data_IF_701697209135
#
_entry.id   IF_701697209135
#
_cell.length_a   1.000
_cell.length_b   1.000
_cell.length_c   1.000
_cell.angle_alpha   90.00
_cell.angle_beta   90.00
_cell.angle_gamma   90.00
#
_symmetry.space_group_name_H-M   'P 1'
#
loop_
_entity.id
_entity.type
_entity.pdbx_description
1 polymer ?
#
# COMPACT_ATOMS: atom_id res chain seq x y z
N UNK A 1 57.10 26.24 10.00
CA UNK A 1 55.98 26.47 9.18
C UNK A 1 54.85 25.26 9.17
N UNK A 2 54.44 25.32 9.72
CA UNK A 2 53.31 24.11 9.57
C UNK A 2 52.89 23.05 8.30
N UNK A 3 53.41 21.92 8.03
CA UNK A 3 52.87 20.78 7.66
C UNK A 3 51.20 20.28 8.20
N UNK A 4 50.05 19.92 7.94
CA UNK A 4 49.42 19.39 8.72
C UNK A 4 49.04 17.51 7.59
N UNK A 5 49.37 16.78 8.47
CA UNK A 5 48.87 15.34 8.10
C UNK A 5 47.52 15.09 7.54
N UNK A 6 47.30 14.46 6.98
CA UNK A 6 46.23 13.37 6.63
C UNK A 6 46.67 12.26 7.31
N UNK A 7 45.25 12.18 8.33
CA UNK A 7 44.85 10.12 9.21
C UNK A 7 44.53 9.59 7.83
N UNK A 8 44.29 8.40 7.88
CA UNK A 8 43.17 7.62 7.11
C UNK A 8 42.33 6.61 7.77
N UNK A 9 41.15 6.44 7.27
CA UNK A 9 40.29 5.76 8.02
C UNK A 9 40.63 4.35 8.33
N UNK A 10 39.98 4.16 9.31
CA UNK A 10 40.07 2.74 10.54
C UNK A 10 38.90 1.80 10.00
N UNK A 11 39.73 0.89 9.50
CA UNK A 11 39.10 -0.44 9.19
C UNK A 11 38.67 -1.16 10.50
N UNK A 12 37.98 -1.60 10.10
CA UNK A 12 37.50 -2.72 11.65
C UNK A 12 37.55 -4.39 11.31
N UNK A 13 38.99 -5.09 12.08
CA UNK A 13 39.17 -5.88 12.63
C UNK A 13 38.33 -7.00 13.47
N UNK A 14 38.44 -8.23 13.01
CA UNK A 14 37.54 -9.39 13.69
C UNK A 14 38.56 -9.33 14.63
N UNK A 15 38.29 -10.11 15.93
CA UNK A 15 38.96 -11.07 16.61
C UNK A 15 38.06 -12.46 16.28
N UNK A 16 37.89 -13.67 16.53
CA UNK A 16 37.57 -14.62 16.64
C UNK A 16 38.32 -15.50 18.27
N UNK A 17 37.35 -16.02 18.90
CA UNK A 17 37.80 -16.87 19.84
C UNK A 17 36.23 -17.50 20.50
N UNK A 18 36.14 -19.06 20.32
CA UNK A 18 35.61 -20.33 21.36
C UNK A 18 35.00 -19.80 22.31
N UNK A 19 34.09 -20.47 22.79
CA UNK A 19 34.24 -21.26 24.27
C UNK A 19 32.32 -21.82 24.53
N UNK A 20 32.21 -22.99 24.14
CA UNK A 20 31.60 -24.20 24.65
C UNK A 20 30.05 -24.40 25.42
N UNK A 21 28.84 -24.79 24.87
CA UNK A 21 28.22 -26.07 25.24
C UNK A 21 28.00 -25.74 26.78
N UNK A 22 26.32 -25.76 27.25
CA UNK A 22 25.88 -26.70 28.28
C UNK A 22 24.37 -26.83 27.85
N UNK A 23 23.86 -28.19 27.61
CA UNK A 23 22.90 -28.74 27.70
C UNK A 23 22.33 -28.90 29.28
N UNK A 24 21.14 -28.55 29.55
CA UNK A 24 20.44 -29.11 30.56
C UNK A 24 18.76 -29.43 30.49
N UNK A 25 18.44 -30.41 30.46
CA UNK A 25 17.38 -31.40 30.42
C UNK A 25 16.52 -30.83 31.90
N UNK A 26 14.89 -31.33 31.60
CA UNK A 26 14.05 -31.84 32.45
C UNK A 26 13.76 -31.19 33.65
N UNK A 27 11.69 -30.83 33.51
CA UNK A 27 11.23 -31.53 34.49
C UNK A 27 10.00 -30.49 35.38
N UNK A 28 8.69 -30.54 34.59
CA UNK A 28 8.02 -31.34 35.52
C UNK A 28 6.66 -31.11 34.80
N UNK A 29 5.74 -32.34 35.08
CA UNK A 29 4.92 -32.65 34.59
C UNK A 29 3.18 -32.43 35.39
N UNK A 30 2.04 -31.54 34.83
CA UNK A 30 0.79 -31.84 35.42
C UNK A 30 -0.05 -32.33 34.54
N UNK A 31 -0.19 -34.10 34.89
CA UNK A 31 -0.88 -34.47 33.86
C UNK A 31 -2.63 -33.97 34.27
N UNK A 32 -3.60 -34.12 33.83
CA UNK A 32 -4.73 -34.66 33.97
C UNK A 32 -5.44 -34.96 32.62
N UNK A 33 -5.73 -36.08 32.80
CA UNK A 33 -6.34 -37.71 32.16
C UNK A 33 -7.91 -37.13 31.84
N UNK A 34 -8.57 -37.03 31.02
CA UNK A 34 -10.13 -38.07 31.14
C UNK A 34 -9.98 -37.95 29.61
N UNK A 35 -10.39 -39.50 29.51
CA UNK A 35 -10.69 -40.93 28.53
C UNK A 35 -11.32 -40.19 27.40
N UNK A 36 -10.96 -39.87 26.03
CA UNK A 36 -11.07 -41.36 25.18
C UNK A 36 -12.16 -41.95 24.14
N UNK A 37 -11.72 -41.15 22.84
CA UNK A 37 -13.25 -42.07 22.03
C UNK A 37 -14.28 -41.56 21.40
N UNK A 38 -15.19 -41.83 20.50
CA UNK A 38 -14.77 -41.76 19.00
C UNK A 38 -15.97 -40.83 18.48
N UNK A 39 -15.32 -40.30 16.64
CA UNK A 39 -16.36 -39.48 16.08
C UNK A 39 -17.15 -40.66 15.43
N UNK A 40 -18.28 -40.05 14.99
CA UNK A 40 -19.15 -40.01 13.56
C UNK A 40 -19.98 -38.93 13.55
N UNK A 41 -19.57 -38.08 12.21
CA UNK A 41 -20.56 -38.01 11.56
C UNK A 41 -22.44 -37.68 11.61
N UNK A 42 -22.07 -36.41 11.95
CA UNK A 42 -23.33 -35.35 11.75
C UNK A 42 -22.91 -34.26 10.98
N UNK A 43 -22.61 -34.01 9.73
CA UNK A 43 -24.26 -33.56 8.93
C UNK A 43 -24.09 -32.15 9.55
N UNK A 44 -23.48 -30.83 9.03
CA UNK A 44 -23.80 -29.57 9.36
C UNK A 44 -24.80 -29.64 8.51
N UNK A 45 -26.44 -30.04 9.10
CA UNK A 45 -27.79 -29.73 8.39
C UNK A 45 -27.63 -27.41 7.91
N UNK A 46 -27.33 -27.67 6.41
CA UNK A 46 -27.73 -26.80 5.96
C UNK A 46 -28.88 -26.15 6.46
N UNK A 47 -29.44 -25.23 6.70
CA UNK A 47 -30.77 -24.66 7.19
C UNK A 47 -30.97 -24.04 5.52
N UNK A 48 -32.54 -24.85 5.21
CA UNK A 48 -32.20 -24.90 3.13
C UNK A 48 -33.28 -23.18 3.39
N UNK A 49 -33.93 -22.57 4.27
CA UNK A 49 -34.71 -21.27 4.53
C UNK A 49 -33.66 -19.75 4.45
N UNK A 50 -32.96 -19.34 4.06
CA UNK A 50 -32.83 -17.57 4.10
C UNK A 50 -34.60 -17.06 4.32
N UNK A 51 -34.89 -16.78 5.88
CA UNK A 51 -35.31 -15.89 6.19
C UNK A 51 -35.13 -14.85 5.00
N UNK A 52 -36.46 -14.40 4.48
CA UNK A 52 -36.49 -13.47 3.56
C UNK A 52 -36.50 -12.12 4.04
N UNK A 53 -36.64 -11.98 5.69
CA UNK A 53 -36.35 -10.80 5.92
C UNK A 53 -35.26 -10.51 7.23
N UNK A 54 -33.96 -11.03 6.86
CA UNK A 54 -33.06 -10.11 7.23
C UNK A 54 -33.07 -8.96 6.70
N UNK A 55 -33.52 -7.83 7.76
CA UNK A 55 -33.56 -6.46 7.14
C UNK A 55 -31.94 -6.23 7.68
N UNK A 56 -31.23 -5.99 6.69
CA UNK A 56 -30.36 -5.28 6.69
C UNK A 56 -29.53 -4.31 8.19
N UNK A 57 -29.02 -5.02 9.15
CA UNK A 57 -28.62 -4.00 10.16
C UNK A 57 -27.54 -2.90 9.17
N UNK A 58 -28.12 -1.74 9.34
CA UNK A 58 -27.86 -0.49 8.78
C UNK A 58 -26.11 -0.15 9.46
N UNK A 59 -25.29 -0.98 10.07
CA UNK A 59 -24.33 -0.38 10.86
C UNK A 59 -23.18 -1.96 10.77
N UNK A 60 -23.40 -2.56 9.88
CA UNK A 60 -22.62 -3.83 10.10
C UNK A 60 -21.97 -3.89 8.52
N UNK A 61 -20.45 -4.37 8.13
CA UNK A 61 -19.90 -4.88 7.05
C UNK A 61 -20.10 -6.08 7.09
N UNK A 62 -20.44 -6.23 5.24
CA UNK A 62 -20.57 -7.61 5.05
C UNK A 62 -19.51 -8.12 3.75
N UNK A 63 -19.24 -9.29 4.24
CA UNK A 63 -17.98 -10.02 3.52
C UNK A 63 -18.44 -11.18 2.68
N UNK A 64 -18.31 -10.54 1.41
CA UNK A 64 -19.19 -11.93 0.05
C UNK A 64 -18.17 -12.04 -0.77
N UNK A 65 -18.00 -13.45 -0.59
CA UNK A 65 -17.09 -14.47 -1.38
C UNK A 65 -16.99 -13.71 -2.80
N UNK A 66 -15.89 -12.95 -3.51
CA UNK A 66 -15.68 -12.54 -4.49
C UNK A 66 -15.53 -13.81 -6.26
N UNK A 67 -15.58 -13.00 -6.62
CA UNK A 67 -16.45 -14.57 -8.73
C UNK A 67 -15.07 -14.93 -9.10
N UNK A 68 -13.88 -14.09 -8.84
CA UNK A 68 -12.69 -14.48 -9.19
C UNK A 68 -12.25 -15.91 -8.75
N UNK A 69 -12.02 -16.00 -7.32
CA UNK A 69 -11.97 -17.41 -6.70
C UNK A 69 -12.70 -18.17 -7.58
N UNK A 70 -11.72 -19.85 -7.71
CA UNK A 70 -12.18 -21.21 -8.34
C UNK A 70 -12.37 -20.24 -9.96
N UNK A 71 -12.75 -19.13 -10.49
CA UNK A 71 -12.95 -18.88 -12.15
C UNK A 71 -11.42 -18.92 -12.78
N UNK A 72 -10.84 -18.18 -11.81
CA UNK A 72 -9.48 -17.82 -12.34
C UNK A 72 -8.10 -18.87 -11.24
N UNK A 73 -7.78 -19.56 -11.80
CA UNK A 73 -6.61 -19.98 -11.28
C UNK A 73 -5.74 -19.46 -10.26
N UNK A 74 -4.85 -18.29 -10.88
CA UNK A 74 -4.24 -17.51 -10.56
C UNK A 74 -4.86 -16.48 -9.15
N UNK A 75 -5.51 -16.45 -9.16
CA UNK A 75 -6.55 -16.11 -7.64
C UNK A 75 -6.96 -16.99 -6.54
N UNK A 76 -5.88 -16.80 -5.68
CA UNK A 76 -5.84 -17.80 -4.26
C UNK A 76 -7.27 -17.39 -3.12
N UNK A 77 -6.92 -15.85 -3.04
CA UNK A 77 -8.20 -15.14 -2.55
C UNK A 77 -9.21 -14.37 -3.09
N UNK A 78 -10.39 -14.38 -2.87
CA UNK A 78 -10.68 -12.80 -3.28
C UNK A 78 -12.35 -12.91 -2.56
N UNK A 79 -12.10 -11.41 -1.57
CA UNK A 79 -13.58 -11.48 -1.37
C UNK A 79 -13.68 -9.59 -1.30
N UNK A 80 -14.72 -9.30 -0.84
CA UNK A 80 -15.92 -8.41 -1.40
C UNK A 80 -16.15 -7.99 -0.17
N UNK A 81 -15.74 -7.08 1.01
CA UNK A 81 -16.48 -6.13 1.97
C UNK A 81 -17.23 -5.17 1.38
N UNK A 82 -17.95 -4.67 2.12
CA UNK A 82 -19.11 -3.85 1.83
C UNK A 82 -19.57 -3.38 3.29
N UNK A 83 -19.53 -2.22 3.46
CA UNK A 83 -19.68 -1.41 4.61
C UNK A 83 -20.37 -0.04 4.60
N UNK A 84 -21.37 0.40 5.67
CA UNK A 84 -22.27 0.95 5.36
C UNK A 84 -21.42 2.61 6.01
N UNK A 85 -21.88 3.38 5.38
CA UNK A 85 -21.09 4.82 5.57
C UNK A 85 -19.95 5.46 6.02
N UNK A 86 -19.05 4.09 5.62
CA UNK A 86 -17.50 4.89 5.58
C UNK A 86 -16.75 5.13 4.58
N UNK A 87 -16.31 6.81 4.25
CA UNK A 87 -15.72 6.72 3.06
C UNK A 87 -14.17 5.76 3.45
N UNK A 88 -13.86 5.20 2.70
CA UNK A 88 -12.38 5.08 2.48
C UNK A 88 -11.22 5.76 2.30
N UNK A 89 -10.55 6.21 3.12
CA UNK A 89 -9.00 6.91 3.03
C UNK A 89 -8.08 6.53 2.48
N UNK A 90 -7.17 5.46 3.10
CA UNK A 90 -6.14 4.84 3.12
C UNK A 90 -6.68 3.27 3.18
N UNK A 91 -6.61 2.82 2.40
CA UNK A 91 -6.57 1.15 2.03
C UNK A 91 -4.98 0.51 2.64
N UNK A 92 -5.44 -0.43 3.44
CA UNK A 92 -3.74 -0.97 3.76
C UNK A 92 -3.80 -2.35 3.61
N UNK A 93 -2.74 -3.31 2.97
CA UNK A 93 -2.83 -4.63 2.69
C UNK A 93 -1.52 -4.78 3.26
N UNK A 94 -1.15 -5.94 4.22
CA UNK A 94 -0.18 -7.19 4.27
C UNK A 94 -0.42 -8.55 3.94
N UNK A 95 0.27 -9.25 3.73
CA UNK A 95 0.36 -10.68 3.36
C UNK A 95 1.33 -11.19 4.13
N UNK A 96 1.42 -12.82 4.41
CA UNK A 96 2.31 -13.30 5.29
C UNK A 96 2.31 -14.75 4.50
N UNK A 97 2.72 -15.44 5.27
CA UNK A 97 2.82 -16.96 4.45
C UNK A 97 1.48 -17.58 4.69
N UNK A 98 0.58 -17.15 5.95
CA UNK A 98 -0.96 -17.61 6.42
C UNK A 98 -1.78 -16.96 5.76
N UNK A 99 -1.88 -15.91 5.40
CA UNK A 99 -3.05 -14.97 5.29
C UNK A 99 -2.74 -13.30 4.67
N UNK A 100 -3.69 -12.61 4.13
CA UNK A 100 -3.93 -11.37 4.08
C UNK A 100 -3.90 -10.96 5.19
N UNK A 101 -3.77 -9.55 5.95
CA UNK A 101 -3.99 -8.81 6.63
C UNK A 101 -4.76 -7.65 5.93
N UNK A 102 -5.29 -6.60 6.70
CA UNK A 102 -5.65 -5.69 5.85
C UNK A 102 -6.70 -4.45 6.52
N UNK A 103 -6.34 -3.20 6.25
CA UNK A 103 -7.21 -2.13 7.05
C UNK A 103 -7.76 -1.64 5.96
N UNK A 104 -9.00 -0.81 6.48
CA UNK A 104 -9.52 0.46 5.57
C UNK A 104 -10.27 1.53 6.55
N UNK A 105 -9.16 2.91 6.47
CA UNK A 105 -9.29 3.85 7.12
C UNK A 105 -10.49 4.64 6.65
N UNK A 106 -11.29 5.18 7.61
CA UNK A 106 -12.69 5.53 7.18
C UNK A 106 -13.21 6.58 8.57
N UNK A 107 -14.58 6.26 8.44
CA UNK A 107 -15.70 6.90 9.47
C UNK A 107 -15.53 6.00 10.88
N UNK A 108 -15.44 4.73 10.04
CA UNK A 108 -15.58 3.74 10.76
C UNK A 108 -14.37 2.91 10.85
N UNK A 109 -13.17 2.47 10.86
CA UNK A 109 -12.15 1.88 10.64
C UNK A 109 -12.78 0.29 10.29
N UNK A 110 -12.19 -0.61 9.60
CA UNK A 110 -12.23 -1.93 9.73
C UNK A 110 -11.00 -2.43 9.35
N UNK A 111 -10.84 -3.62 10.05
CA UNK A 111 -9.88 -4.28 10.14
C UNK A 111 -10.02 -6.15 9.58
N UNK A 112 -9.20 -6.85 9.49
CA UNK A 112 -9.62 -8.01 8.48
C UNK A 112 -8.36 -8.80 8.82
N UNK A 113 -8.68 -10.03 8.35
CA UNK A 113 -7.23 -11.17 7.91
C UNK A 113 -8.12 -11.93 7.58
N UNK A 114 -7.52 -12.46 6.60
CA UNK A 114 -8.26 -13.84 5.19
C UNK A 114 -7.18 -14.68 5.73
N UNK A 115 -7.24 -15.91 6.08
CA UNK A 115 -6.77 -16.62 6.29
C UNK A 115 -6.63 -17.63 5.09
N UNK A 116 -5.79 -18.12 4.52
CA UNK A 116 -6.43 -19.05 3.34
C UNK A 116 -4.73 -20.24 3.37
N UNK A 117 -5.55 -21.37 3.41
CA UNK A 117 -5.29 -22.96 2.74
C UNK A 117 -5.59 -23.34 1.33
N UNK A 118 -4.90 -24.17 0.65
CA UNK A 118 -4.96 -24.47 -0.56
C UNK A 118 -6.49 -25.04 -0.55
N UNK A 119 -7.62 -24.99 -0.03
CA UNK A 119 -8.35 -25.69 -0.15
C UNK A 119 -9.70 -24.99 0.09
N UNK A 120 -9.46 -23.77 1.17
CA UNK A 120 -10.24 -22.74 1.56
C UNK A 120 -9.65 -22.01 2.11
N UNK A 121 -10.64 -20.66 1.84
CA UNK A 121 -10.36 -19.49 2.75
C UNK A 121 -10.96 -19.05 4.00
N UNK A 122 -10.89 -18.26 5.12
CA UNK A 122 -11.72 -18.24 6.01
C UNK A 122 -11.31 -16.68 6.30
N UNK A 123 -12.43 -16.16 6.66
CA UNK A 123 -12.38 -14.49 6.69
C UNK A 123 -13.29 -14.07 8.18
N UNK A 124 -12.09 -13.49 8.79
CA UNK A 124 -11.92 -12.84 10.41
C UNK A 124 -12.29 -11.16 10.03
N UNK A 125 -13.34 -10.54 10.90
CA UNK A 125 -13.27 -9.59 10.82
C UNK A 125 -12.44 -9.21 12.10
N UNK A 126 -11.91 -8.44 12.10
CA UNK A 126 -11.28 -8.15 13.71
C UNK A 126 -12.36 -6.61 14.07
N UNK A 127 -11.95 -6.72 15.52
CA UNK A 127 -12.25 -5.55 16.64
C UNK A 127 -11.39 -4.63 16.03
N UNK A 128 -9.77 -4.31 16.55
CA UNK A 128 -9.03 -3.36 15.88
C UNK A 128 -7.82 -4.29 15.77
N UNK A 129 -6.79 -3.86 14.90
CA UNK A 129 -5.57 -3.78 14.62
C UNK A 129 -4.34 -3.16 15.25
N UNK A 130 -3.38 -3.51 16.34
CA UNK A 130 -3.06 -2.86 17.11
C UNK A 130 -2.02 -1.89 16.35
N UNK A 131 -1.81 -0.75 17.03
CA UNK A 131 -1.27 0.33 15.91
C UNK A 131 -1.34 0.90 14.47
N UNK A 132 -0.94 1.96 14.17
CA UNK A 132 -1.61 2.59 13.35
C UNK A 132 -1.39 2.46 11.58
N UNK A 133 -0.91 1.54 11.82
CA UNK A 133 -0.39 0.92 9.89
C UNK A 133 1.11 0.17 9.84
N UNK A 134 0.48 -0.87 8.41
CA UNK A 134 1.90 -1.86 8.15
C UNK A 134 3.01 -0.26 7.84
N UNK A 135 3.95 -0.92 8.31
CA UNK A 135 5.35 -0.32 8.52
C UNK A 135 6.53 -0.70 7.78
N UNK A 136 6.51 -1.86 7.65
CA UNK A 136 7.37 -3.20 7.07
C UNK A 136 6.79 -4.68 7.15
N UNK A 137 8.02 -5.12 6.39
CA UNK A 137 7.73 -7.00 6.37
C UNK A 137 8.96 -7.79 6.21
N UNK A 138 9.50 -8.59 6.84
CA UNK A 138 10.53 -9.11 7.52
C UNK A 138 10.46 -10.31 6.32
N UNK A 139 11.62 -11.04 5.66
CA UNK A 139 12.15 -11.64 4.69
C UNK A 139 11.32 -13.35 4.74
N UNK A 140 11.28 -13.21 6.89
CA UNK A 140 10.43 -14.16 7.18
C UNK A 140 8.81 -14.37 6.81
N UNK A 141 8.49 -13.32 6.50
CA UNK A 141 6.68 -13.08 6.44
C UNK A 141 6.28 -12.55 8.15
N UNK A 142 7.20 -11.85 8.58
CA UNK A 142 6.87 -10.94 10.15
C UNK A 142 6.51 -9.46 9.50
N UNK A 143 5.49 -9.34 9.44
CA UNK A 143 4.53 -7.83 9.46
C UNK A 143 5.06 -6.74 10.60
N UNK A 144 5.30 -5.79 10.03
CA UNK A 144 5.40 -5.10 11.24
C UNK A 144 4.46 -3.76 11.40
N UNK A 145 3.95 -2.87 12.28
CA UNK A 145 2.78 -1.98 12.18
C UNK A 145 3.85 -1.12 13.60
N UNK A 146 3.45 0.49 12.84
CA UNK A 146 4.00 1.30 13.99
C UNK A 146 3.02 1.78 15.08
N UNK A 147 3.42 2.33 16.21
CA UNK A 147 2.23 3.05 17.18
C UNK A 147 2.36 4.56 16.90
N UNK A 148 1.25 4.94 17.12
CA UNK A 148 1.17 6.25 17.58
C UNK A 148 1.46 6.78 18.62
N UNK A 149 1.79 7.80 19.20
CA UNK A 149 2.09 8.17 20.63
C UNK A 149 3.14 7.35 21.71
N UNK A 150 3.69 6.66 20.80
CA UNK A 150 4.49 5.76 21.74
C UNK A 150 6.06 5.46 20.79
N UNK A 151 7.18 5.20 22.10
CA UNK A 151 8.20 5.49 21.32
C UNK A 151 8.61 3.30 21.10
N UNK A 152 7.22 3.29 20.43
CA UNK A 152 7.53 1.56 20.19
C UNK A 152 7.13 0.70 18.66
N UNK A 153 7.13 0.02 18.47
CA UNK A 153 6.78 -0.85 17.00
C UNK A 153 6.08 -1.71 17.44
N UNK A 154 5.26 -2.77 17.03
CA UNK A 154 4.47 -3.77 16.78
C UNK A 154 5.42 -5.08 15.57
N UNK A 155 5.09 -6.08 15.92
CA UNK A 155 5.37 -7.03 15.27
C UNK A 155 4.43 -8.29 15.40
N UNK A 156 4.13 -8.74 14.27
CA UNK A 156 3.32 -10.34 14.49
C UNK A 156 4.04 -11.09 14.88
N UNK A 157 3.93 -12.19 15.93
CA UNK A 157 3.56 -13.63 15.90
C UNK A 157 2.80 -14.67 15.94
N UNK A 158 2.42 -14.77 14.60
CA UNK A 158 1.78 -15.91 13.90
C UNK A 158 0.26 -14.75 14.72
N UNK A 159 -0.52 -15.05 15.08
CA UNK A 159 -2.15 -14.06 15.35
C UNK A 159 -1.79 -13.11 16.10
N UNK A 160 -0.60 -13.25 17.02
CA UNK A 160 -0.33 -12.48 18.13
C UNK A 160 0.49 -10.85 17.50
N UNK A 161 -0.12 -9.77 18.03
CA UNK A 161 1.07 -9.13 18.56
C UNK A 161 1.78 -8.58 19.51
N UNK A 162 2.88 -8.48 19.04
CA UNK A 162 3.90 -8.11 20.37
C UNK A 162 4.35 -6.66 20.11
N UNK A 163 4.23 -5.67 21.36
CA UNK A 163 4.99 -4.59 21.41
C UNK A 163 5.85 -4.55 22.00
N UNK A 164 7.22 -3.66 21.27
CA UNK A 164 8.44 -3.69 21.77
C UNK A 164 9.11 -2.12 21.84
N UNK A 165 9.67 -1.43 22.64
CA UNK A 165 9.58 -0.13 23.51
C UNK A 165 11.01 -0.05 22.50
N UNK A 166 11.30 1.00 22.04
CA UNK A 166 12.36 1.60 21.38
C UNK A 166 13.24 2.77 23.20
N UNK A 167 14.29 2.69 23.04
CA UNK A 167 15.52 2.77 24.05
C UNK A 167 16.09 3.87 23.47
N UNK A 168 16.20 5.04 24.21
CA UNK A 168 17.60 6.44 23.60
C UNK A 168 16.81 6.84 22.71
N UNK A 169 15.65 7.08 21.92
CA UNK A 169 15.09 8.30 20.72
C UNK A 169 15.93 9.49 21.29
N UNK A 170 16.04 10.30 20.12
CA UNK A 170 16.52 11.70 20.04
C UNK A 170 15.27 12.80 20.80
N UNK A 171 15.46 13.35 21.48
CA UNK A 171 14.67 14.85 22.82
C UNK A 171 13.58 15.17 21.86
N UNK A 172 13.72 15.01 20.99
CA UNK A 172 12.51 16.01 19.72
C UNK A 172 11.52 14.77 19.10
N UNK A 173 11.75 13.58 19.25
CA UNK A 173 10.79 12.50 18.78
C UNK A 173 9.13 13.23 18.55
N UNK A 174 8.60 13.14 17.51
CA UNK A 174 7.43 13.29 16.85
C UNK A 174 6.61 12.29 16.73
N UNK A 175 5.83 11.83 18.08
CA UNK A 175 5.44 10.80 18.08
C UNK A 175 4.23 10.37 17.73
N UNK A 176 3.33 11.14 16.77
CA UNK A 176 2.11 11.47 15.62
C UNK A 176 3.21 11.23 14.52
N UNK A 177 4.21 11.19 13.91
CA UNK A 177 4.91 10.30 12.76
C UNK A 177 5.17 9.10 12.84
N UNK A 178 5.08 8.44 14.22
CA UNK A 178 5.38 7.25 14.41
C UNK A 178 7.27 6.62 14.14
N UNK A 179 7.67 5.41 14.91
CA UNK A 179 8.49 5.11 13.99
C UNK A 179 8.44 3.99 13.72
N UNK A 180 8.37 4.13 12.26
CA UNK A 180 8.19 3.39 10.75
C UNK A 180 9.32 1.83 11.07
N UNK A 181 9.16 0.77 11.14
CA UNK A 181 10.32 -0.08 10.83
C UNK A 181 10.22 -0.86 9.38
N UNK A 182 11.46 -0.96 9.19
CA UNK A 182 11.97 -1.49 7.74
C UNK A 182 13.04 -2.38 7.83
N UNK A 183 12.57 -3.50 7.95
CA UNK A 183 13.50 -4.75 8.35
C UNK A 183 14.23 -4.68 6.86
N UNK A 184 15.53 -5.47 6.71
CA UNK A 184 16.66 -5.63 5.93
C UNK A 184 16.21 -7.61 5.13
N UNK A 185 17.05 -7.16 4.28
CA UNK A 185 17.52 -8.78 3.65
C UNK A 185 17.96 -9.53 4.27
N UNK A 186 18.67 -9.05 5.56
CA UNK A 186 19.01 -10.01 6.65
C UNK A 186 18.14 -10.10 7.90
N UNK A 187 16.94 -9.26 7.96
CA UNK A 187 16.48 -9.35 8.73
C UNK A 187 16.47 -7.76 10.21
N UNK A 188 17.72 -7.81 9.72
CA UNK A 188 18.08 -6.48 10.48
C UNK A 188 17.32 -5.24 10.57
N UNK A 189 16.67 -5.01 11.61
CA UNK A 189 15.84 -3.74 11.92
C UNK A 189 15.98 -2.58 11.58
N UNK A 190 15.69 -1.61 10.33
CA UNK A 190 15.74 -0.07 10.41
C UNK A 190 14.84 0.63 10.59
N UNK A 191 14.37 1.73 10.99
CA UNK A 191 13.56 2.74 10.90
C UNK A 191 13.47 4.26 9.93
N UNK A 192 12.37 4.56 9.86
CA UNK A 192 12.21 5.59 10.33
C UNK A 192 11.23 6.25 11.28
N UNK A 193 12.28 7.71 11.03
CA UNK A 193 11.02 8.99 12.53
C UNK A 193 11.42 10.01 12.29
N UNK A 194 10.51 10.99 12.64
CA UNK A 194 10.27 12.44 12.87
C UNK A 194 10.93 13.15 14.03
N UNK A 195 11.86 13.86 14.18
CA UNK A 195 11.90 14.42 14.82
C UNK A 195 11.20 16.50 14.69
N UNK A 196 10.47 17.02 15.27
CA UNK A 196 10.21 18.41 15.35
C UNK A 196 11.10 19.59 16.10
N UNK A 197 11.31 20.26 16.04
CA UNK A 197 12.25 21.18 16.94
C UNK A 197 12.08 22.85 16.30
N UNK A 198 11.36 23.84 16.84
CA UNK A 198 11.59 25.10 16.39
C UNK A 198 11.22 25.33 14.97
N UNK A 199 10.31 24.92 14.14
CA UNK A 199 9.72 24.74 12.79
C UNK A 199 10.00 24.09 11.66
N UNK A 200 11.12 23.11 12.06
CA UNK A 200 11.64 22.52 10.90
C UNK A 200 11.77 20.55 11.28
N UNK A 201 10.92 20.29 10.42
CA UNK A 201 10.88 18.92 10.75
C UNK A 201 11.81 17.93 10.17
N UNK A 202 13.04 17.25 10.84
CA UNK A 202 13.82 16.58 10.32
C UNK A 202 13.26 15.26 10.14
N UNK A 203 13.90 14.07 8.98
CA UNK A 203 13.70 13.44 8.79
C UNK A 203 15.05 12.33 9.54
N UNK A 204 14.82 11.17 10.31
CA UNK A 204 15.79 10.18 10.79
C UNK A 204 15.58 8.95 9.94
N UNK A 205 16.77 8.20 9.79
CA UNK A 205 16.90 7.11 9.41
C UNK A 205 17.68 6.40 10.91
N UNK A 206 17.63 4.87 11.11
CA UNK A 206 17.75 4.25 12.64
C UNK A 206 17.99 2.58 12.17
N UNK A 207 18.86 2.91 12.91
CA UNK A 207 19.33 0.48 12.57
C UNK A 207 19.63 0.16 13.78
N UNK A 208 19.18 -1.30 13.78
CA UNK A 208 18.94 -1.81 15.17
C UNK A 208 20.18 -2.98 15.26
N UNK A 209 21.35 -2.90 15.44
CA UNK A 209 22.47 -3.69 15.43
C UNK A 209 22.65 -4.36 16.87
N UNK A 210 23.27 -5.24 16.82
CA UNK A 210 23.79 -6.00 18.17
C UNK A 210 22.58 -5.97 19.28
N UNK A 211 21.37 -5.24 18.95
CA UNK A 211 20.43 -5.07 20.12
C UNK A 211 20.33 -3.17 20.56
N UNK A 212 20.99 -2.77 19.93
CA UNK A 212 21.17 -1.45 20.46
C UNK A 212 20.77 -0.22 18.71
N UNK A 213 19.83 0.01 19.25
CA UNK A 213 19.26 1.16 17.98
C UNK A 213 20.75 2.43 17.95
N UNK A 214 20.98 2.62 16.71
CA UNK A 214 21.99 4.09 15.95
C UNK A 214 21.39 4.52 15.68
N UNK A 215 21.24 5.95 14.96
CA UNK A 215 20.18 6.66 14.24
C UNK A 215 21.23 8.03 14.22
N UNK A 216 20.52 8.18 12.72
CA UNK A 216 21.64 9.22 11.89
C UNK A 216 20.19 10.02 11.06
N UNK A 217 20.40 11.59 11.12
CA UNK A 217 19.42 12.48 10.46
C UNK A 217 20.00 12.63 8.57
N UNK A 218 18.84 12.12 8.41
CA UNK A 218 18.84 11.90 6.77
C UNK A 218 18.57 12.84 6.15
N UNK A 219 17.67 13.42 6.36
CA UNK A 219 17.20 15.04 5.55
C UNK A 219 16.31 15.77 6.31
N UNK A 220 15.77 16.97 6.03
CA UNK A 220 15.10 18.48 6.41
C UNK A 220 13.92 18.42 5.72
N UNK A 221 12.65 18.25 6.35
CA UNK A 221 11.24 18.52 5.55
C UNK A 221 11.30 20.46 6.10
N UNK A 222 10.84 21.41 4.55
CA UNK A 222 10.91 22.52 4.53
C UNK A 222 10.12 22.94 3.67
N UNK A 223 8.88 23.85 3.56
CA UNK A 223 7.78 23.66 3.20
C UNK A 223 6.78 22.68 3.14
N UNK A 224 5.99 22.41 1.51
CA UNK A 224 4.94 21.32 1.23
C UNK A 224 5.26 20.34 0.72
N UNK A 225 5.96 20.04 1.70
CA UNK A 225 6.60 18.04 1.17
C UNK A 225 5.82 17.40 1.78
N UNK A 226 5.39 16.00 0.66
CA UNK A 226 3.89 15.63 1.30
C UNK A 226 3.99 14.21 1.47
N UNK A 227 5.41 13.03 0.78
CA UNK A 227 5.77 11.72 1.01
C UNK A 227 6.88 11.75 1.23
N UNK A 228 7.12 10.92 2.06
CA UNK A 228 8.19 10.71 3.30
C UNK A 228 8.65 9.27 3.45
N UNK A 229 9.77 8.85 2.32
CA UNK A 229 9.94 7.30 2.87
C UNK A 229 11.87 7.80 3.17
N UNK A 230 12.22 7.14 4.04
CA UNK A 230 13.62 7.06 4.62
C UNK A 230 14.04 5.56 5.12
N UNK A 231 14.90 5.17 4.25
CA UNK A 231 15.29 3.60 4.97
C UNK A 231 15.71 2.51 3.92
N UNK A 232 16.22 1.47 4.35
CA UNK A 232 16.47 0.68 3.41
C UNK A 232 15.66 0.58 2.08
N UNK A 233 16.19 0.57 1.08
CA UNK A 233 15.14 -0.16 -0.01
C UNK A 233 15.31 -1.51 -0.06
N UNK A 234 14.43 -2.47 -0.78
CA UNK A 234 14.08 -3.66 -0.53
C UNK A 234 15.54 -4.63 -0.72
N UNK A 235 16.94 -3.80 -0.94
CA UNK A 235 18.33 -4.44 -0.97
C UNK A 235 18.89 -3.53 0.03
N UNK A 236 18.46 -2.86 1.25
CA UNK A 236 19.13 -2.86 2.23
C UNK A 236 20.28 -1.42 2.12
N UNK A 237 19.93 -0.67 0.76
CA UNK A 237 20.47 0.48 0.95
C UNK A 237 20.07 1.58 0.97
N UNK A 238 20.51 2.24 2.05
CA UNK A 238 19.76 3.55 2.72
C UNK A 238 19.53 4.73 2.01
N UNK A 239 18.11 4.57 1.38
CA UNK A 239 17.45 5.88 0.75
C UNK A 239 16.34 6.62 1.11
N UNK A 240 16.43 7.67 0.85
CA UNK A 240 15.53 8.46 1.09
C UNK A 240 14.82 9.46 -0.20
N UNK A 241 13.60 8.97 -0.01
CA UNK A 241 12.26 9.69 -1.05
C UNK A 241 11.79 10.43 -0.79
N UNK A 242 11.79 11.76 -1.27
CA UNK A 242 10.75 13.16 -0.59
C UNK A 242 10.30 13.51 -1.95
N UNK A 243 8.83 13.96 -1.79
CA UNK A 243 8.04 14.27 -2.65
C UNK A 243 8.12 16.28 -2.67
N UNK A 244 9.27 16.68 -3.04
CA UNK A 244 9.22 18.28 -2.94
C UNK A 244 7.96 19.08 -4.09
N UNK A 245 7.71 19.85 -3.60
CA UNK A 245 7.01 20.75 -4.54
C UNK A 245 7.94 21.98 -4.81
N UNK A 246 8.31 22.73 -5.85
CA UNK A 246 9.06 23.47 -5.91
C UNK A 246 8.39 24.39 -7.11
N UNK A 247 8.16 25.68 -6.81
CA UNK A 247 7.54 26.27 -7.70
C UNK A 247 6.13 25.75 -8.06
N UNK A 248 5.26 24.96 -7.39
CA UNK A 248 4.19 24.40 -7.36
C UNK A 248 3.89 23.12 -8.27
N UNK A 249 4.89 22.67 -9.12
CA UNK A 249 5.37 21.58 -9.44
C UNK A 249 6.22 20.41 -8.49
N UNK A 250 5.08 19.50 -8.21
CA UNK A 250 5.79 18.33 -7.64
C UNK A 250 6.57 17.63 -8.25
N UNK A 251 8.10 17.29 -7.75
CA UNK A 251 8.77 16.43 -8.12
C UNK A 251 9.33 15.34 -7.11
N UNK A 252 9.68 14.05 -7.56
CA UNK A 252 10.40 13.11 -6.49
C UNK A 252 12.20 13.80 -6.40
N UNK A 253 12.29 13.59 -5.26
CA UNK A 253 14.03 13.40 -4.77
C UNK A 253 14.00 12.62 -4.16
N UNK A 254 15.22 12.10 -4.80
CA UNK A 254 15.96 10.47 -3.78
C UNK A 254 17.39 10.99 -3.33
N UNK A 255 17.55 10.65 -2.58
CA UNK A 255 18.91 10.55 -1.71
C UNK A 255 19.45 9.85 -1.37
N UNK A 256 20.65 8.73 -1.86
CA UNK A 256 21.14 8.01 -1.83
C UNK A 256 22.40 8.11 -1.43
N UNK A 257 22.80 7.93 -0.14
CA UNK A 257 23.90 7.97 0.97
C UNK A 257 24.99 8.97 0.38
N UNK A 258 24.32 10.17 0.73
CA UNK A 258 25.23 11.63 0.68
C UNK A 258 25.60 12.03 -0.33
N UNK A 259 25.02 11.58 -1.60
CA UNK A 259 24.86 12.86 -2.80
C UNK A 259 23.67 14.23 -2.48
N UNK A 260 23.89 15.16 -3.50
CA UNK A 260 22.64 16.12 -3.25
C UNK A 260 21.36 15.65 -3.85
N UNK A 261 20.38 16.36 -3.00
CA UNK A 261 19.21 15.80 -3.52
C UNK A 261 19.03 15.27 -4.92
N UNK A 262 19.02 14.46 -5.56
CA UNK A 262 18.50 13.95 -6.76
C UNK A 262 17.36 13.95 -7.19
N UNK A 263 17.03 14.72 -8.65
CA UNK A 263 15.81 14.90 -8.57
C UNK A 263 15.58 13.67 -9.92
N UNK A 264 14.48 12.65 -9.41
CA UNK A 264 14.48 11.27 -10.29
C UNK A 264 12.80 11.72 -10.68
N UNK A 265 13.00 11.51 -12.35
CA UNK A 265 11.74 11.45 -12.89
C UNK A 265 11.21 12.88 -13.73
N UNK A 266 10.46 13.28 -14.62
CA UNK A 266 9.74 14.14 -14.73
C UNK A 266 8.45 15.11 -13.57
N UNK A 267 8.11 15.89 -13.95
CA UNK A 267 7.55 16.82 -12.83
C UNK A 267 5.83 15.89 -13.42
N UNK A 268 5.29 15.34 -12.28
CA UNK A 268 3.89 15.14 -12.23
C UNK A 268 3.04 15.32 -11.49
N UNK A 269 1.81 15.40 -11.43
CA UNK A 269 0.55 15.93 -10.68
C UNK A 269 0.90 14.42 -9.77
N UNK A 270 0.71 13.08 -9.82
CA UNK A 270 -0.10 12.06 -9.66
C UNK A 270 1.86 11.65 -9.59
N UNK A 271 2.28 10.96 -7.92
CA UNK A 271 3.43 10.50 -8.36
C UNK A 271 3.37 9.36 -7.12
N UNK A 272 3.44 8.12 -8.28
CA UNK A 272 3.23 6.81 -7.48
C UNK A 272 3.93 6.48 -6.29
N UNK A 273 3.41 5.64 -5.81
CA UNK A 273 3.67 5.04 -4.68
C UNK A 273 4.65 3.94 -4.90
N UNK A 274 6.25 4.16 -4.32
CA UNK A 274 6.84 3.33 -3.67
C UNK A 274 5.97 2.01 -2.55
N UNK A 275 4.87 0.85 -2.99
CA UNK A 275 4.26 0.25 -1.85
C UNK A 275 6.03 -0.50 -1.79
N UNK A 276 5.97 -0.05 -0.27
CA UNK A 276 6.83 -1.04 0.71
C UNK A 276 7.03 -2.20 0.40
N UNK A 277 8.42 -2.94 -0.55
CA UNK A 277 8.27 -3.80 -1.67
C UNK A 277 8.76 -5.01 -0.54
N UNK A 278 7.79 -6.31 -0.04
CA UNK A 278 8.41 -7.41 0.49
C UNK A 278 9.71 -7.90 -0.50
N UNK A 279 10.88 -7.80 0.29
CA UNK A 279 11.68 -8.16 0.14
C UNK A 279 12.66 -9.52 -1.10
N UNK A 280 13.50 -9.39 -1.96
CA UNK A 280 13.41 -10.38 -2.34
C UNK A 280 14.55 -11.43 -1.33
N UNK A 281 14.56 -12.70 -1.38
CA UNK A 281 15.50 -13.76 -1.30
C UNK A 281 16.54 -13.81 -1.43
N UNK A 282 16.99 -12.95 -2.91
CA UNK A 282 18.61 -12.67 -3.21
C UNK A 282 18.21 -11.70 -4.30
N UNK A 283 19.50 -10.74 -4.38
CA UNK A 283 19.65 -10.12 -5.45
C UNK A 283 20.64 -8.50 -5.14
N UNK A 284 22.00 -8.85 -5.04
CA UNK A 284 23.04 -8.00 -5.80
C UNK A 284 23.07 -7.36 -7.25
N UNK A 285 22.29 -6.24 -7.06
CA UNK A 285 22.53 -5.97 -7.95
C UNK A 285 21.26 -4.65 -8.68
N UNK A 286 19.72 -5.19 -8.44
CA UNK A 286 18.65 -4.53 -9.14
C UNK A 286 18.49 -3.37 -8.83
N UNK A 287 17.59 -2.50 -9.54
CA UNK A 287 17.50 -0.95 -9.12
C UNK A 287 16.39 -0.61 -8.56
N UNK A 288 16.64 0.35 -7.49
CA UNK A 288 15.67 0.63 -7.15
C UNK A 288 14.49 1.52 -8.11
N UNK A 289 13.24 0.91 -7.97
CA UNK A 289 12.27 1.08 -8.72
C UNK A 289 10.56 2.04 -8.49
N UNK A 290 9.81 2.70 -8.71
CA UNK A 290 8.98 3.35 -8.64
C UNK A 290 8.38 3.11 -10.05
N UNK A 291 7.04 3.79 -9.67
CA UNK A 291 5.87 3.76 -11.07
C UNK A 291 5.73 5.25 -10.72
N UNK A 292 5.42 6.04 -11.98
CA UNK A 292 4.80 7.21 -11.72
C UNK A 292 4.22 7.65 -13.04
N UNK A 293 3.02 8.37 -13.23
CA UNK A 293 2.42 9.57 -14.42
C UNK A 293 3.51 10.07 -14.86
N UNK A 294 3.66 10.37 -16.28
CA UNK A 294 4.42 10.76 -16.98
C UNK A 294 3.74 11.07 -18.17
N UNK A 295 4.16 12.64 -18.56
CA UNK A 295 3.30 13.43 -19.85
C UNK A 295 1.74 12.80 -20.24
N UNK A 296 1.37 13.91 -19.32
CA UNK A 296 -0.02 13.67 -19.47
C UNK A 296 -0.54 12.64 -20.30
N UNK A 297 -0.60 11.68 -20.27
CA UNK A 297 -1.25 10.50 -19.98
C UNK A 297 -1.13 8.92 -19.68
N UNK A 298 0.62 8.55 -19.39
CA UNK A 298 0.88 7.09 -19.43
C UNK A 298 1.80 7.44 -18.27
N UNK A 299 1.38 6.00 -17.25
CA UNK A 299 2.33 5.31 -16.52
C UNK A 299 3.92 5.09 -17.09
N UNK A 300 5.07 5.33 -16.41
CA UNK A 300 6.53 5.04 -16.68
C UNK A 300 6.57 3.90 -15.41
N UNK A 301 7.99 3.76 -15.32
CA UNK A 301 8.62 2.47 -14.33
C UNK A 301 9.91 3.19 -14.35
N UNK A 302 10.05 4.26 -13.37
CA UNK A 302 11.63 4.85 -12.72
C UNK A 302 12.51 3.66 -12.67
N UNK A 303 13.79 3.43 -12.62
CA UNK A 303 14.93 2.86 -11.89
C UNK A 303 16.06 3.57 -11.82
N UNK A 304 16.51 3.50 -10.62
CA UNK A 304 17.71 3.56 -10.26
C UNK A 304 18.48 3.16 -9.59
N UNK A 305 19.94 2.53 -10.49
CA UNK A 305 21.01 1.96 -10.43
C UNK A 305 21.54 2.88 -9.20
N UNK A 306 22.40 3.83 -9.61
CA UNK A 306 23.12 4.86 -8.62
C UNK A 306 22.80 6.25 -9.18
N UNK A 307 23.48 7.24 -7.89
CA UNK A 307 22.55 8.64 -8.17
C UNK A 307 23.00 9.85 -9.51
N UNK A 308 23.57 9.18 -10.80
CA UNK A 308 23.64 9.61 -11.42
C UNK A 308 23.17 9.00 -12.53
N UNK A 309 22.61 7.48 -12.34
CA UNK A 309 22.51 6.66 -13.29
C UNK A 309 21.07 6.07 -13.43
N UNK A 310 20.05 6.74 -13.65
CA UNK A 310 18.63 6.51 -13.79
C UNK A 310 17.94 6.51 -15.02
N UNK A 311 16.96 6.07 -15.20
CA UNK A 311 16.16 6.07 -16.33
C UNK A 311 14.14 5.76 -15.72
N UNK A 312 14.21 6.58 -17.02
CA UNK A 312 12.09 6.73 -16.85
C UNK A 312 11.61 5.91 -18.02
N UNK A 313 10.70 5.28 -18.06
CA UNK A 313 10.47 4.38 -19.21
C UNK A 313 8.60 4.24 -19.13
N UNK A 314 8.23 4.23 -20.83
CA UNK A 314 6.84 4.73 -20.53
C UNK A 314 6.18 2.87 -20.46
N UNK A 315 4.86 2.83 -19.59
CA UNK A 315 4.06 1.50 -20.21
C UNK A 315 3.58 1.98 -21.56
N UNK A 316 3.53 0.76 -22.00
CA UNK A 316 2.55 1.28 -22.88
C UNK A 316 1.07 1.19 -22.48
N UNK A 317 0.03 1.92 -23.16
CA UNK A 317 -1.25 1.31 -23.30
C UNK A 317 -1.45 1.58 -21.34
N UNK A 318 -1.64 2.36 -21.15
CA UNK A 318 -1.38 3.27 -19.28
C UNK A 318 -2.07 4.62 -19.55
N UNK A 319 -3.06 4.86 -20.50
CA UNK A 319 -3.17 6.40 -20.61
C UNK A 319 -4.52 6.87 -19.25
N UNK A 320 -4.58 7.80 -19.03
CA UNK A 320 -4.98 8.22 -17.46
C UNK A 320 -6.46 8.86 -17.90
N UNK A 321 -7.51 8.20 -17.14
CA UNK A 321 -8.82 9.01 -17.24
C UNK A 321 -8.94 10.50 -17.30
N UNK A 322 -9.39 10.90 -18.71
CA UNK A 322 -9.71 12.16 -18.39
C UNK A 322 -10.79 12.89 -17.35
N UNK A 323 -10.39 14.29 -17.33
CA UNK A 323 -11.30 15.04 -16.25
C UNK A 323 -12.72 14.33 -16.74
N UNK A 324 -13.66 14.49 -15.57
CA UNK A 324 -15.02 14.48 -15.89
C UNK A 324 -15.77 15.98 -16.64
N UNK A 325 -16.97 15.81 -16.76
CA UNK A 325 -17.85 16.85 -17.08
C UNK A 325 -17.31 18.05 -15.91
N UNK A 326 -17.38 19.26 -16.20
CA UNK A 326 -17.47 19.82 -15.36
C UNK A 326 -18.08 20.12 -14.60
N UNK A 327 -17.67 20.25 -13.03
CA UNK A 327 -18.85 20.10 -12.32
C UNK A 327 -19.50 21.36 -11.58
N UNK A 328 -19.17 22.36 -12.03
CA UNK A 328 -19.59 23.93 -11.66
C UNK A 328 -19.19 24.90 -12.62
N UNK A 329 -19.74 25.64 -13.55
CA UNK A 329 -19.71 26.54 -14.48
C UNK A 329 -20.71 27.50 -14.37
N UNK A 330 -20.04 29.01 -14.71
CA UNK A 330 -20.66 29.72 -14.89
C UNK A 330 -21.44 30.01 -16.45
N UNK A 331 -22.44 30.81 -16.39
CA UNK A 331 -23.40 30.94 -18.01
C UNK A 331 -24.12 32.26 -17.58
N UNK A 332 -24.06 32.71 -18.77
CA UNK A 332 -24.80 34.30 -19.38
C UNK A 332 -26.42 33.50 -19.27
N UNK A 333 -26.73 32.09 -19.40
CA UNK A 333 -28.00 31.47 -20.28
C UNK A 333 -28.23 31.12 -18.87
N UNK A 334 -29.32 30.15 -18.83
CA UNK A 334 -30.67 29.72 -17.90
C UNK A 334 -29.95 28.11 -18.86
N UNK A 335 -30.09 27.97 -19.59
CA UNK A 335 -29.61 26.70 -19.81
C UNK A 335 -28.46 26.15 -19.35
N UNK A 336 -28.72 24.87 -18.91
CA UNK A 336 -27.44 24.35 -18.74
C UNK A 336 -27.31 23.13 -19.25
N UNK A 337 -26.95 22.58 -20.44
CA UNK A 337 -27.37 21.45 -21.48
C UNK A 337 -26.56 20.06 -21.00
N UNK A 338 -26.79 19.30 -20.40
CA UNK A 338 -26.40 17.62 -20.20
C UNK A 338 -24.81 17.53 -20.99
N UNK A 339 -24.54 16.90 -19.84
CA UNK A 339 -22.91 16.47 -20.78
C UNK A 339 -22.85 14.74 -20.75
N UNK A 340 -22.19 14.13 -21.60
CA UNK A 340 -22.35 12.76 -21.71
C UNK A 340 -20.68 12.51 -21.38
N UNK A 341 -19.97 11.79 -21.20
CA UNK A 341 -18.91 11.03 -20.85
C UNK A 341 -18.63 9.72 -20.79
N UNK A 342 -17.57 9.75 -21.88
CA UNK A 342 -16.96 7.92 -22.12
C UNK A 342 -15.59 8.07 -22.19
N UNK A 343 -15.05 7.45 -21.40
CA UNK A 343 -13.49 7.11 -21.43
C UNK A 343 -13.15 5.60 -21.11
N UNK A 344 -12.20 5.20 -21.12
CA UNK A 344 -11.23 4.38 -21.12
C UNK A 344 -9.79 5.06 -20.33
N UNK A 345 -9.27 4.62 -19.31
CA UNK A 345 -7.72 4.00 -18.43
C UNK A 345 -7.88 4.18 -17.24
N UNK A 346 -7.12 4.58 -17.05
CA UNK A 346 -6.35 4.47 -15.21
C UNK A 346 -6.76 5.71 -14.58
N UNK A 347 -7.38 5.39 -13.07
CA UNK A 347 -7.69 6.59 -12.34
C UNK A 347 -6.30 7.18 -11.77
N UNK A 348 -6.48 8.32 -11.46
CA UNK A 348 -5.48 8.93 -10.80
C UNK A 348 -4.64 8.39 -9.63
N UNK A 349 -4.96 7.90 -9.03
CA UNK A 349 -4.33 6.84 -7.67
C UNK A 349 -4.12 5.31 -7.93
N UNK A 350 -4.97 4.84 -8.74
CA UNK A 350 -5.05 3.56 -8.88
C UNK A 350 -4.01 2.57 -9.61
N UNK A 351 -2.80 3.11 -9.32
CA UNK A 351 -1.73 2.29 -9.33
C UNK A 351 -0.50 1.63 -8.06
N UNK A 352 0.51 0.75 -7.93
CA UNK A 352 0.75 0.43 -7.08
C UNK A 352 2.45 -0.58 -8.20
N UNK A 353 3.51 0.06 -7.47
CA UNK A 353 4.58 -1.08 -7.91
C UNK A 353 5.00 -2.32 -6.75
N UNK A 354 4.50 -3.46 -6.70
CA UNK A 354 5.47 -4.26 -5.72
C UNK A 354 6.31 -5.17 -6.11
N UNK A 355 7.28 -6.03 -5.22
CA UNK A 355 8.17 -6.93 -5.79
C UNK A 355 8.14 -8.22 -4.71
N UNK A 356 8.19 -9.37 -6.14
CA UNK A 356 8.05 -10.88 -5.09
C UNK A 356 9.45 -11.06 -4.89
N UNK A 357 9.90 -12.31 -3.88
CA UNK A 357 10.75 -12.49 -3.30
C UNK A 357 12.18 -13.45 -4.21
N UNK A 358 11.77 -13.27 -5.49
CA UNK A 358 12.63 -13.57 -6.50
C UNK A 358 12.69 -12.65 -7.18
N UNK A 359 12.53 -11.25 -6.57
CA UNK A 359 13.01 -9.98 -7.08
C UNK A 359 12.13 -9.42 -8.63
N UNK A 360 11.16 -10.01 -9.20
CA UNK A 360 10.40 -9.85 -10.38
C UNK A 360 9.61 -8.20 -9.39
N UNK A 361 9.67 -6.85 -10.61
CA UNK A 361 8.81 -6.44 -10.77
C UNK A 361 7.24 -6.31 -10.74
N UNK A 362 6.53 -6.11 -10.59
CA UNK A 362 5.09 -6.01 -10.37
C UNK A 362 4.55 -4.82 -10.65
N UNK A 363 3.83 -4.14 -11.54
CA UNK A 363 2.87 -3.09 -11.84
C UNK A 363 1.67 -3.80 -11.06
N UNK A 364 0.67 -3.12 -10.58
CA UNK A 364 -0.65 -3.07 -10.05
C UNK A 364 -1.31 -2.30 -10.91
N UNK A 365 -2.61 -1.84 -11.22
CA UNK A 365 -3.08 -1.09 -11.36
C UNK A 365 -4.73 -1.13 -11.88
N UNK A 366 -5.90 -0.28 -12.19
CA UNK A 366 -6.81 -0.47 -12.66
C UNK A 366 -7.16 0.28 -13.21
N UNK A 367 -7.52 -0.11 -14.48
CA UNK A 367 -8.65 0.26 -15.57
C UNK A 367 -9.97 0.73 -15.45
N UNK A 368 -10.01 1.94 -15.38
CA UNK A 368 -11.80 1.86 -15.59
C UNK A 368 -12.15 2.71 -17.35
N UNK A 369 -13.45 1.59 -17.20
CA UNK A 369 -14.33 2.01 -18.46
C UNK A 369 -15.59 2.65 -18.32
N UNK A 370 -15.49 3.92 -18.10
CA UNK A 370 -17.12 5.24 -18.07
C UNK A 370 -17.46 5.68 -18.75
N UNK A 371 -19.11 5.16 -18.59
CA UNK A 371 -19.93 5.81 -19.27
C UNK A 371 -20.81 6.58 -18.44
N UNK A 372 -20.53 7.72 -18.47
CA UNK A 372 -21.37 8.78 -17.62
C UNK A 372 -22.14 9.73 -18.18
N UNK A 373 -23.13 10.24 -17.90
CA UNK A 373 -24.08 11.27 -18.43
C UNK A 373 -24.86 12.47 -16.98
N UNK A 374 -24.20 13.50 -16.93
CA UNK A 374 -24.14 14.58 -16.18
C UNK A 374 -25.32 15.28 -16.80
N UNK A 375 -26.44 15.35 -15.90
CA UNK A 375 -27.53 16.27 -15.71
C UNK A 375 -27.22 17.77 -14.63
N UNK A 376 -27.32 18.84 -15.37
CA UNK A 376 -27.08 19.97 -14.72
C UNK A 376 -28.25 20.86 -13.87
N UNK A 377 -28.06 20.86 -12.96
CA UNK A 377 -28.93 22.12 -11.94
C UNK A 377 -28.45 23.79 -12.34
N UNK A 378 -29.55 24.50 -13.06
CA UNK A 378 -29.79 25.94 -13.42
C UNK A 378 -29.91 26.77 -11.93
N UNK A 379 -28.90 27.41 -11.15
CA UNK A 379 -28.99 28.49 -10.06
C UNK A 379 -28.97 29.46 -10.78
N UNK A 380 -30.07 30.50 -10.19
CA UNK A 380 -29.84 31.87 -11.20
C UNK A 380 -29.38 32.88 -10.04
N UNK A 381 -27.53 33.37 -9.81
CA UNK A 381 -26.85 34.09 -8.54
C UNK A 381 -27.10 35.92 -9.01
N UNK A 382 -27.54 36.26 -10.33
CA UNK A 382 -28.10 37.01 -10.75
C UNK A 382 -28.09 37.57 -11.89
N UNK A 383 -29.25 38.89 -12.31
CA UNK A 383 -29.95 39.23 -13.27
C UNK A 383 -29.56 38.18 -14.62
N UNK A 384 -28.24 38.16 -15.15
CA UNK A 384 -27.60 37.46 -16.06
C UNK A 384 -26.69 36.51 -16.07
N UNK A 385 -26.71 36.16 -14.99
CA UNK A 385 -25.46 35.03 -14.61
C UNK A 385 -26.44 33.70 -13.63
N UNK A 386 -25.79 32.66 -14.05
CA UNK A 386 -26.24 31.15 -13.26
C UNK A 386 -25.03 30.45 -13.69
N UNK A 387 -25.36 29.69 -12.33
CA UNK A 387 -23.82 28.87 -11.96
C UNK A 387 -24.95 27.05 -12.37
N UNK A 388 -24.20 26.36 -13.37
CA UNK A 388 -24.44 25.70 -13.37
C UNK A 388 -23.91 24.25 -12.70
N UNK A 389 -24.43 23.51 -11.83
CA UNK A 389 -23.64 22.45 -10.81
C UNK A 389 -24.65 20.77 -11.59
N UNK A 390 -23.74 20.10 -11.80
CA UNK A 390 -23.04 18.61 -12.28
C UNK A 390 -24.35 17.69 -11.30
N UNK A 391 -25.00 16.89 -11.77
CA UNK A 391 -25.50 15.86 -11.02
C UNK A 391 -25.15 14.15 -12.19
N UNK A 392 -24.78 13.30 -11.68
CA UNK A 392 -24.79 11.61 -12.95
C UNK A 392 -26.34 11.53 -12.63
N UNK A 393 -26.70 11.37 -13.57
CA UNK A 393 -27.64 10.51 -14.03
C UNK A 393 -27.82 9.68 -13.54
N UNK A 394 -28.58 8.98 -12.90
CA UNK A 394 -28.95 7.48 -12.11
C UNK A 394 -28.84 6.04 -12.96
N UNK A 395 -28.81 6.59 -14.56
CA UNK A 395 -28.57 5.62 -15.14
C UNK A 395 -26.90 4.88 -15.92
N UNK A 396 -26.33 6.26 -15.14
CA UNK A 396 -24.95 6.27 -15.67
C UNK A 396 -24.33 6.20 -14.18
N UNK A 397 -24.37 5.37 -13.49
CA UNK A 397 -23.77 5.34 -12.02
C UNK A 397 -22.66 4.60 -11.99
N UNK A 398 -22.38 3.64 -12.52
CA UNK A 398 -21.27 2.66 -12.58
C UNK A 398 -20.30 2.72 -13.95
N UNK A 399 -18.56 2.12 -13.79
CA UNK A 399 -18.27 1.94 -14.77
C UNK A 399 -17.66 0.31 -14.40
N UNK A 400 -17.69 0.08 -15.73
CA UNK A 400 -17.00 -1.26 -15.66
C UNK A 400 -15.07 -1.02 -15.15
N UNK A 401 -14.46 -2.36 -14.54
CA UNK A 401 -13.49 -2.00 -13.95
C UNK A 401 -12.52 -3.37 -14.23
N UNK A 402 -11.43 -3.48 -14.86
CA UNK A 402 -10.35 -4.20 -14.79
C UNK A 402 -9.14 -4.26 -14.07
N UNK A 403 -8.87 -4.79 -13.06
CA UNK A 403 -7.04 -5.16 -12.27
C UNK A 403 -6.55 -5.82 -13.69
N UNK A 404 -5.23 -4.84 -13.77
CA UNK A 404 -4.27 -5.67 -14.53
C UNK A 404 -3.08 -5.94 -13.47
N UNK A 405 -2.30 -7.17 -13.72
CA UNK A 405 -1.21 -7.24 -12.52
C UNK A 405 -0.07 -7.88 -13.32
N UNK A 406 1.19 -6.81 -14.03
CA UNK A 406 1.85 -6.92 -14.93
C UNK A 406 3.53 -7.14 -14.32
N UNK A 407 3.77 -8.00 -14.92
CA UNK A 407 5.53 -8.23 -14.51
C UNK A 407 6.38 -7.10 -15.56
N UNK A 408 7.01 -6.48 -15.03
CA UNK A 408 7.60 -5.23 -15.40
C UNK A 408 8.84 -5.26 -15.48
N UNK A 409 9.66 -5.08 -16.73
CA UNK A 409 11.28 -4.99 -17.00
C UNK A 409 11.77 -3.49 -15.91
N UNK A 410 12.50 -3.59 -16.27
CA UNK A 410 13.60 -1.99 -16.28
C UNK A 410 13.54 -1.30 -16.90
N UNK A 411 12.68 -1.00 -18.28
CA UNK A 411 12.49 -0.46 -19.36
C UNK A 411 11.30 -0.18 -19.45
N UNK A 412 10.24 -0.61 -18.64
CA UNK A 412 8.96 -0.39 -18.56
C UNK A 412 8.11 -1.25 -20.03
N UNK A 413 8.69 -2.42 -20.13
CA UNK A 413 8.11 -3.50 -21.13
C UNK A 413 7.38 -4.23 -19.87
N UNK A 414 6.01 -4.33 -20.26
CA UNK A 414 5.24 -6.11 -19.91
C UNK A 414 6.18 -6.87 -20.46
N UNK A 415 6.68 -7.89 -19.41
CA UNK A 415 6.88 -9.34 -19.66
C UNK A 415 6.17 -9.87 -19.80
N UNK A 416 4.77 -10.18 -18.73
CA UNK A 416 3.65 -10.86 -18.63
C UNK A 416 2.49 -10.61 -17.64
N UNK A 417 1.69 -10.45 -17.90
CA UNK A 417 0.99 -10.08 -17.35
C UNK A 417 -1.23 -10.68 -17.46
N UNK A 418 -2.02 -10.38 -16.37
CA UNK A 418 -2.89 -10.68 -16.29
C UNK A 418 -4.42 -9.68 -16.27
N UNK A 419 -5.31 -9.95 -17.12
CA UNK A 419 -6.56 -9.01 -16.53
C UNK A 419 -7.15 -9.73 -15.82
N UNK A 420 -7.92 -9.15 -14.69
CA UNK A 420 -8.82 -9.46 -13.88
C UNK A 420 -9.46 -8.87 -14.19
N UNK A 421 -11.01 -9.12 -14.43
CA UNK A 421 -12.83 -8.05 -14.01
C UNK A 421 -12.89 -8.53 -12.90
N UNK A 422 -12.72 -6.59 -12.35
CA UNK A 422 -13.31 -6.72 -11.00
C UNK A 422 -14.46 -6.09 -10.58
N UNK A 423 -15.30 -5.79 -12.02
CA UNK A 423 -16.83 -5.43 -11.99
C UNK A 423 -17.20 -4.19 -11.77
N UNK A 424 -18.12 -4.04 -12.17
CA UNK A 424 -19.07 -2.75 -11.96
C UNK A 424 -18.66 -1.77 -10.74
N UNK A 425 -18.40 -0.62 -11.09
CA UNK A 425 -17.60 0.08 -9.79
C UNK A 425 -18.53 1.72 -10.13
N UNK A 426 -19.02 2.19 -8.17
CA UNK A 426 -19.38 3.55 -8.65
C UNK A 426 -18.50 4.73 -9.43
N UNK A 427 -19.43 5.67 -10.42
CA UNK A 427 -18.95 6.59 -10.61
C UNK A 427 -18.81 7.60 -9.72
N UNK A 428 -17.69 8.20 -9.40
CA UNK A 428 -17.93 8.85 -8.50
C UNK A 428 -17.23 10.66 -9.20
N UNK A 429 -17.99 11.26 -8.54
CA UNK A 429 -17.47 12.97 -9.53
C UNK A 429 -15.98 13.37 -8.91
N UNK A 430 -15.43 12.34 -8.41
CA UNK A 430 -13.98 12.45 -8.62
C UNK A 430 -13.48 11.29 -8.62
N UNK A 431 -12.54 11.24 -9.87
CA UNK A 431 -11.35 9.80 -9.48
C UNK A 431 -10.61 9.79 -8.78
N UNK A 432 -10.87 9.35 -7.04
CA UNK A 432 -10.67 9.93 -6.32
C UNK A 432 -9.91 7.97 -5.51
N UNK A 433 -10.78 6.65 -6.62
CA UNK A 433 -10.42 5.81 -5.64
C UNK A 433 -8.58 5.16 -5.14
N UNK A 434 -8.49 4.87 -4.26
CA UNK A 434 -7.15 4.14 -3.74
C UNK A 434 -6.92 2.44 -3.66
N UNK A 435 -5.87 2.23 -4.05
CA UNK A 435 -5.36 0.88 -3.96
C UNK A 435 -4.69 0.67 -3.13
N UNK A 436 -4.12 -0.79 -2.21
CA UNK A 436 -3.37 -0.78 -2.01
C UNK A 436 -2.64 -2.30 -2.34
N UNK A 437 -1.54 -2.38 -2.95
CA UNK A 437 -0.74 -3.65 -3.15
C UNK A 437 0.17 -4.07 -2.06
N UNK A 438 0.69 -4.97 -1.62
CA UNK A 438 1.93 -5.75 -1.45
C UNK A 438 2.10 -6.99 -1.82
N UNK A 439 3.36 -7.96 -1.69
CA UNK A 439 3.34 -8.86 -1.76
C UNK A 439 4.28 -10.02 -1.05
N UNK A 440 4.34 -11.21 -0.99
CA UNK A 440 5.07 -11.95 0.35
C UNK A 440 5.43 -13.95 -1.23
N UNK A 441 6.62 -13.71 -0.87
CA UNK A 441 6.67 -15.17 -1.53
C UNK A 441 6.91 -14.90 -2.88
N UNK A 442 5.73 -15.29 -3.91
CA UNK A 442 5.37 -15.37 -5.17
C UNK A 442 3.99 -14.60 -5.03
N UNK A 443 3.49 -14.22 -4.40
CA UNK A 443 1.80 -13.93 -4.01
C UNK A 443 2.03 -12.55 -4.03
N UNK A 444 0.68 -11.81 -4.83
CA UNK A 444 1.08 -10.10 -4.69
C UNK A 444 -0.89 -10.16 -3.56
N UNK A 445 -0.61 -9.57 -2.39
CA UNK A 445 -1.88 -9.07 -2.12
C UNK A 445 -2.51 -7.69 -2.71
N UNK A 446 -3.62 -7.55 -2.99
CA UNK A 446 -4.29 -6.12 -3.47
C UNK A 446 -6.02 -5.81 -2.57
N UNK A 447 -5.79 -4.91 -2.11
CA UNK A 447 -7.06 -4.28 -2.11
C UNK A 447 -7.28 -2.97 -2.58
N UNK A 448 -8.97 -3.01 -3.35
CA UNK A 448 -9.07 -2.29 -4.04
C UNK A 448 -10.61 -1.72 -3.37
N UNK A 449 -10.29 -0.18 -3.47
CA UNK A 449 -11.96 0.39 -3.57
C UNK A 449 -12.45 0.40 -4.45
N UNK A 450 -13.65 -0.18 -4.38
CA UNK A 450 -14.61 -0.43 -5.37
C UNK A 450 -15.82 -0.25 -4.85
N UNK A 451 -16.45 1.07 -4.35
CA UNK A 451 -17.55 1.87 -4.30
C UNK A 451 -18.79 1.46 -4.68
N UNK A 452 -19.87 1.03 -4.07
CA UNK A 452 -21.03 0.60 -5.00
C UNK A 452 -22.10 1.48 -4.76
N UNK A 453 -22.01 2.93 -4.05
CA UNK A 453 -22.97 3.86 -4.33
C UNK A 453 -22.31 5.58 -3.69
N UNK A 454 -23.33 6.47 -3.39
CA UNK A 454 -22.88 7.66 -3.08
C UNK A 454 -22.82 7.81 -1.81
N UNK A 455 -22.83 6.64 -0.61
CA UNK A 455 -22.70 6.70 0.23
C UNK A 455 -21.84 5.19 0.96
N UNK A 456 -22.45 4.41 -0.25
CA UNK A 456 -21.56 3.18 0.40
C UNK A 456 -20.13 2.83 0.33
N UNK A 457 -19.50 1.97 0.74
CA UNK A 457 -17.90 1.81 0.84
C UNK A 457 -17.62 0.35 0.59
N UNK A 458 -16.55 0.25 -0.35
CA UNK A 458 -16.60 -1.56 -0.98
C UNK A 458 -15.33 -1.46 -1.00
N UNK A 459 -14.72 -2.40 -0.90
CA UNK A 459 -13.12 -2.69 -1.01
C UNK A 459 -13.23 -4.73 -1.61
N UNK A 460 -12.39 -4.68 -2.33
CA UNK A 460 -12.37 -5.83 -2.99
C UNK A 460 -10.76 -6.43 -2.21
N UNK A 461 -10.79 -7.61 -2.11
CA UNK A 461 -9.21 -7.69 -1.46
C UNK A 461 -8.73 -8.98 -2.46
N UNK A 462 -7.98 -9.36 -2.83
CA UNK A 462 -6.97 -10.32 -4.14
C UNK A 462 -5.85 -10.90 -3.49
N UNK A 463 -5.85 -12.05 -3.08
CA UNK A 463 -4.28 -12.55 -3.18
C UNK A 463 -3.67 -13.65 -4.69
N UNK A 464 -3.22 -13.13 -5.11
CA UNK A 464 -2.87 -13.15 -6.27
C UNK A 464 -1.33 -14.04 -6.60
N UNK A 465 -1.38 -15.74 -6.94
CA UNK A 465 -0.20 -16.18 -7.59
C UNK A 465 0.93 -16.34 -8.66
N UNK A 466 1.43 -15.24 -8.65
CA UNK A 466 1.85 -14.65 -9.77
C UNK A 466 3.06 -15.78 -10.32
N UNK A 467 3.58 -17.27 -10.47
CA UNK A 467 3.79 -18.50 -10.80
C UNK A 467 2.71 -18.82 -11.59
N UNK A 468 1.78 -18.69 -11.43
CA UNK A 468 0.83 -18.72 -12.76
C UNK A 468 -0.02 -17.76 -13.94
N UNK A 469 0.53 -16.48 -13.47
CA UNK A 469 0.73 -15.36 -14.70
C UNK A 469 1.40 -15.70 -15.91
N UNK A 470 0.89 -16.23 -17.01
CA UNK A 470 1.51 -16.75 -18.28
C UNK A 470 1.90 -15.48 -19.61
#
# INVERSE_FOLDING_TARGET
MTTRTHTPLHRWAIPATLLALTTLTLGCEAQTEVDFDDPSLRAMEIDPDPDPDVLFQDDVCVVERGDLWESNEVVLADAVLRCPESRIRTPEIAIDASGLWGRLDGQYDVHFYIEHDYAEFDFEMLDELPGNGFTGQAPDGTLYRFTNNAASYLYNQGNDWIEVAIDGLPELFWPYAGFKIRPDSTGELHAQFETNGFGQYLLWAASLDEGEWSWAETSSLTGTNSTRYAGPDAWDRPVTILRKSKSGVMRWTLDVAGENDLIVGQAADYAGFLADPPRPNSGEGAPIAMIQRIDADNLAVITVEDGEKWSESPIADTPLVPKFCEMNYGSNQPDCPPCAYEAEGIEAETFRIVRTNLGPMWGVWVVSDIAATYVYDADQKKVDFWTCSANLDNSSVNADATLVVAELDTDGSILRSIELDIGSMWVADRPNRTIAATAFGDDIGVLIQTDTGPGETAGRVLRIDTTKIN
#
